data_IF_596818108403
#
_entry.id   IF_596818108403
#
_cell.length_a   1.000
_cell.length_b   1.000
_cell.length_c   1.000
_cell.angle_alpha   90.00
_cell.angle_beta   90.00
_cell.angle_gamma   90.00
#
_symmetry.space_group_name_H-M   'P 1'
#
loop_
_entity.id
_entity.type
_entity.pdbx_description
1 polymer ?
#
# COMPACT_ATOMS: atom_id res chain seq x y z
N UNK A 1 -25.37 2.15 50.92
CA UNK A 1 -25.38 2.13 49.36
C UNK A 1 -24.68 1.32 48.90
N UNK A 2 -24.87 0.11 48.93
CA UNK A 2 -23.82 -1.03 47.99
C UNK A 2 -24.19 -1.20 46.51
N UNK A 3 -24.11 -0.36 45.95
CA UNK A 3 -23.63 -0.65 44.53
C UNK A 3 -21.92 -0.85 43.92
N UNK A 4 -21.42 -1.57 45.21
CA UNK A 4 -20.28 -1.80 45.01
C UNK A 4 -19.75 -3.32 44.14
N UNK A 5 -20.80 -3.87 44.32
CA UNK A 5 -20.03 -5.33 43.94
C UNK A 5 -20.89 -5.99 43.01
N UNK A 6 -22.19 -6.05 42.83
CA UNK A 6 -23.08 -5.78 41.66
C UNK A 6 -22.75 -5.37 40.60
N UNK A 7 -22.94 -4.24 40.69
CA UNK A 7 -22.37 -3.23 39.22
C UNK A 7 -21.19 -2.90 38.76
N UNK A 8 -20.41 -3.84 39.47
CA UNK A 8 -18.56 -3.81 39.19
C UNK A 8 -18.74 -4.86 38.22
N UNK A 9 -19.40 -5.99 39.05
CA UNK A 9 -19.51 -7.23 37.81
C UNK A 9 -20.00 -7.18 36.84
N UNK A 10 -21.60 -6.39 37.10
CA UNK A 10 -22.31 -6.16 35.53
C UNK A 10 -21.30 -5.36 34.44
N UNK A 11 -20.73 -4.25 35.28
CA UNK A 11 -20.10 -3.38 34.07
C UNK A 11 -18.49 -4.51 33.42
N UNK A 12 -18.21 -5.67 34.18
CA UNK A 12 -17.13 -5.86 33.46
C UNK A 12 -17.65 -7.10 33.04
N UNK A 13 -18.72 -7.52 32.95
CA UNK A 13 -19.72 -8.27 31.79
C UNK A 13 -20.14 -7.64 30.84
N UNK A 14 -20.60 -6.45 30.67
CA UNK A 14 -20.79 -5.70 29.80
C UNK A 14 -19.46 -5.07 28.86
N UNK A 15 -18.35 -4.49 29.35
CA UNK A 15 -17.29 -4.38 28.76
C UNK A 15 -16.97 -5.94 28.07
N UNK A 16 -16.86 -7.20 28.77
CA UNK A 16 -16.39 -8.41 28.18
C UNK A 16 -17.32 -8.86 27.30
N UNK A 17 -18.34 -8.23 27.18
CA UNK A 17 -19.38 -8.69 25.83
C UNK A 17 -18.96 -7.73 24.73
N UNK A 18 -18.70 -6.86 24.96
CA UNK A 18 -18.13 -5.43 24.12
C UNK A 18 -16.72 -5.83 23.58
N UNK A 19 -15.92 -6.61 23.82
CA UNK A 19 -15.18 -6.58 23.32
C UNK A 19 -15.04 -8.43 22.82
N UNK A 20 -15.96 -9.35 22.85
CA UNK A 20 -16.27 -10.41 22.29
C UNK A 20 -17.04 -10.09 20.93
N UNK A 21 -17.91 -9.11 21.07
CA UNK A 21 -18.29 -8.98 19.99
C UNK A 21 -17.64 -7.73 19.24
N UNK A 22 -16.56 -8.55 17.85
CA UNK A 22 -16.00 -7.86 17.38
C UNK A 22 -17.68 -7.66 15.76
N UNK A 23 -17.30 -6.68 15.28
CA UNK A 23 -18.44 -6.43 14.22
C UNK A 23 -18.00 -7.35 12.78
N UNK A 24 -19.45 -7.93 12.68
CA UNK A 24 -19.64 -8.86 11.79
C UNK A 24 -19.59 -7.85 10.66
N UNK A 25 -17.94 -8.17 9.53
CA UNK A 25 -17.63 -7.33 8.88
C UNK A 25 -18.74 -8.15 7.73
N UNK A 26 -20.13 -7.22 7.00
CA UNK A 26 -20.63 -7.78 5.93
C UNK A 26 -19.74 -7.98 4.32
N UNK A 27 -19.61 -9.69 4.67
CA UNK A 27 -18.63 -9.84 3.60
C UNK A 27 -18.20 -9.53 2.44
N UNK A 28 -17.75 -8.99 1.34
CA UNK A 28 -17.84 -8.74 0.04
C UNK A 28 -18.45 -10.50 -1.07
N UNK A 29 -19.61 -10.12 -1.53
CA UNK A 29 -20.07 -11.28 -2.25
C UNK A 29 -19.34 -10.57 -3.58
N UNK A 30 -18.22 -11.11 -3.35
CA UNK A 30 -17.08 -11.19 -4.49
C UNK A 30 -16.47 -12.70 -5.05
N UNK A 31 -16.84 -12.30 -6.21
CA UNK A 31 -15.80 -13.26 -6.74
C UNK A 31 -14.22 -13.89 -6.47
N UNK A 32 -13.91 -14.82 -6.16
CA UNK A 32 -12.41 -15.25 -5.58
C UNK A 32 -11.52 -15.21 -6.84
N UNK A 33 -11.43 -14.13 -7.73
CA UNK A 33 -10.61 -13.61 -8.89
C UNK A 33 -9.37 -12.96 -8.36
N UNK A 34 -7.63 -13.42 -9.23
CA UNK A 34 -6.73 -12.52 -8.69
C UNK A 34 -6.35 -11.63 -10.03
N UNK A 35 -7.38 -10.57 -9.81
CA UNK A 35 -6.87 -9.36 -11.09
C UNK A 35 -6.43 -8.12 -10.10
N UNK A 36 -5.20 -8.48 -9.59
CA UNK A 36 -4.93 -7.58 -8.73
C UNK A 36 -4.91 -5.97 -8.81
N UNK A 37 -5.53 -5.02 -8.20
CA UNK A 37 -5.72 -3.69 -9.01
C UNK A 37 -5.31 -2.60 -7.23
N UNK A 38 -4.55 -1.76 -7.31
CA UNK A 38 -3.63 -0.98 -6.34
C UNK A 38 -4.72 0.56 -6.38
N UNK A 39 -5.27 0.59 -5.26
CA UNK A 39 -5.85 1.85 -5.02
C UNK A 39 -5.40 2.68 -4.86
N UNK A 40 -5.74 4.37 -5.04
CA UNK A 40 -5.31 5.29 -4.80
C UNK A 40 -5.14 5.80 -3.46
N UNK A 41 -5.65 4.96 -2.52
CA UNK A 41 -5.47 5.00 -0.91
C UNK A 41 -4.27 3.85 -0.43
N UNK A 42 -2.99 3.36 -1.71
CA UNK A 42 -1.90 3.25 -1.44
C UNK A 42 -2.54 1.27 -0.72
N UNK A 43 -3.78 0.64 -1.09
CA UNK A 43 -3.76 -0.68 -0.47
C UNK A 43 -4.10 -1.17 -2.15
N UNK A 44 -3.53 -2.90 -1.80
CA UNK A 44 -4.04 -3.60 -3.12
C UNK A 44 -5.20 -4.30 -2.71
N UNK A 45 -5.87 -4.74 -3.85
CA UNK A 45 -7.46 -5.05 -3.67
C UNK A 45 -6.84 -6.11 -4.47
N UNK A 46 -7.64 -7.84 -4.35
CA UNK A 46 -7.56 -8.84 -5.13
C UNK A 46 -8.28 -8.62 -6.38
N UNK A 47 -8.94 -7.82 -6.78
CA UNK A 47 -10.03 -7.53 -7.85
C UNK A 47 -11.02 -6.21 -7.26
N UNK A 48 -10.97 -5.55 -8.68
CA UNK A 48 -12.15 -4.38 -8.86
C UNK A 48 -13.48 -4.58 -8.02
N UNK A 49 -13.82 -5.59 -7.87
CA UNK A 49 -15.06 -5.91 -6.98
C UNK A 49 -15.12 -5.91 -5.25
N UNK A 50 -13.32 -6.06 -5.01
CA UNK A 50 -13.17 -6.29 -3.50
C UNK A 50 -12.75 -4.98 -3.32
N UNK A 51 -12.26 -4.02 -4.04
CA UNK A 51 -11.82 -2.82 -4.18
C UNK A 51 -13.33 -1.70 -3.64
N UNK A 52 -14.13 -2.16 -4.84
CA UNK A 52 -15.58 -1.00 -4.55
C UNK A 52 -16.06 -1.52 -3.18
N UNK A 53 -15.90 -2.26 -2.61
CA UNK A 53 -16.73 -3.32 -1.20
C UNK A 53 -15.63 -2.73 0.04
N UNK A 54 -14.81 -2.57 -0.40
CA UNK A 54 -13.95 -2.98 1.16
C UNK A 54 -12.83 -1.12 0.90
N UNK A 55 -13.29 -0.28 -0.46
CA UNK A 55 -12.21 0.67 0.10
C UNK A 55 -13.56 2.05 0.47
N UNK A 56 -12.26 2.92 0.77
CA UNK A 56 -13.61 4.26 1.36
C UNK A 56 -13.69 5.00 0.01
N UNK A 57 -15.19 5.47 0.12
CA UNK A 57 -15.69 6.32 -0.61
C UNK A 57 -14.33 7.67 -1.63
N UNK A 58 -14.43 7.40 -2.70
CA UNK A 58 -13.99 8.05 -3.92
C UNK A 58 -12.28 7.35 -3.90
N UNK A 59 -11.54 5.91 -3.45
CA UNK A 59 -10.69 5.27 -3.93
C UNK A 59 -11.04 4.92 -5.42
N UNK A 60 -9.53 5.31 -6.40
CA UNK A 60 -9.87 5.02 -7.49
C UNK A 60 -8.89 4.08 -7.88
N UNK A 61 -8.77 3.41 -8.94
CA UNK A 61 -7.60 2.76 -9.15
C UNK A 61 -6.36 3.28 -9.92
N UNK A 62 -4.93 3.22 -9.04
CA UNK A 62 -4.10 4.08 -9.81
C UNK A 62 -3.18 3.23 -10.96
N UNK A 63 -3.38 1.95 -10.29
CA UNK A 63 -2.41 1.15 -11.10
C UNK A 63 -3.51 -0.27 -11.16
N UNK A 64 -3.08 -1.04 -12.23
CA UNK A 64 -3.46 -2.31 -12.58
C UNK A 64 -2.09 -3.26 -12.04
N UNK A 65 -2.93 -4.05 -11.60
CA UNK A 65 -1.76 -4.92 -10.48
C UNK A 65 -1.85 -4.38 -8.99
N UNK A 66 -1.14 -5.15 -8.48
CA UNK A 66 -1.07 -4.62 -6.18
C UNK A 66 0.45 -3.63 -6.59
N UNK A 67 0.32 -2.68 -5.47
CA UNK A 67 0.70 -1.81 -5.32
C UNK A 67 2.13 -1.58 -4.95
N UNK A 68 2.27 -2.93 -4.40
CA UNK A 68 3.76 -3.86 -4.47
C UNK A 68 4.71 -3.55 -5.86
N UNK A 69 3.93 -3.46 -6.63
CA UNK A 69 4.53 -3.84 -7.77
C UNK A 69 4.49 -2.43 -9.08
N UNK A 70 3.37 -1.71 -8.53
CA UNK A 70 3.58 -0.40 -8.69
C UNK A 70 4.67 0.96 -7.92
N UNK A 71 5.21 -0.04 -6.85
CA UNK A 71 6.24 0.67 -5.96
C UNK A 71 7.36 0.47 -6.74
N UNK A 72 7.91 -0.99 -7.00
CA UNK A 72 8.38 -2.13 -7.84
C UNK A 72 8.98 -1.05 -9.13
N UNK A 73 7.83 -1.14 -9.54
CA UNK A 73 7.98 -0.21 -11.19
C UNK A 73 8.79 1.07 -10.91
N UNK A 74 7.98 2.16 -10.29
CA UNK A 74 8.13 3.42 -9.51
C UNK A 74 9.69 3.50 -8.97
N UNK A 75 9.93 2.55 -7.73
CA UNK A 75 11.26 2.31 -7.54
C UNK A 75 12.66 1.96 -8.21
N UNK A 76 11.70 0.78 -9.64
CA UNK A 76 12.69 0.68 -10.65
C UNK A 76 13.55 1.64 -11.39
N UNK A 77 13.94 2.78 -10.61
CA UNK A 77 15.54 3.51 -11.05
C UNK A 77 16.17 2.66 -10.71
N UNK A 78 16.75 1.42 -10.67
CA UNK A 78 18.13 0.78 -10.25
C UNK A 78 17.69 -0.57 -11.30
N UNK A 79 16.96 -0.08 -12.49
CA UNK A 79 17.38 -1.28 -13.50
C UNK A 79 18.59 -0.55 -13.97
N UNK A 80 19.38 -1.58 -14.27
CA UNK A 80 20.71 -1.63 -15.18
C UNK A 80 20.13 -1.71 -16.62
N UNK A 81 19.93 -0.76 -17.14
CA UNK A 81 19.54 -0.74 -18.83
C UNK A 81 20.81 -0.91 -19.67
N UNK A 82 21.47 -1.92 -19.95
CA UNK A 82 22.48 -2.66 -20.95
C UNK A 82 23.07 -1.44 -21.64
N UNK A 83 22.75 0.13 -22.47
CA UNK A 83 23.03 1.57 -22.77
C UNK A 83 23.35 2.55 -21.90
N UNK A 84 22.90 2.40 -20.71
CA UNK A 84 22.84 3.60 -19.46
C UNK A 84 24.11 4.07 -19.10
N UNK A 85 25.03 2.86 -19.31
CA UNK A 85 26.50 3.24 -18.44
C UNK A 85 27.39 4.36 -19.73
N UNK A 86 26.84 4.00 -21.15
CA UNK A 86 27.87 4.81 -21.91
C UNK A 86 27.48 6.38 -22.00
N UNK A 87 26.38 7.04 -21.37
CA UNK A 87 26.00 8.37 -21.39
C UNK A 87 26.57 8.93 -20.18
N UNK A 88 26.38 8.40 -19.39
CA UNK A 88 27.49 8.99 -18.06
C UNK A 88 28.80 9.07 -17.83
N UNK A 89 29.58 8.28 -18.77
CA UNK A 89 31.37 8.34 -18.80
C UNK A 89 31.55 9.48 -20.33
N UNK A 90 30.84 9.46 -21.08
CA UNK A 90 31.05 10.57 -22.63
C UNK A 90 30.33 11.56 -21.81
N UNK A 91 29.45 12.10 -21.05
CA UNK A 91 29.09 13.49 -20.48
C UNK A 91 29.79 13.99 -19.37
N UNK A 92 30.23 13.35 -18.83
CA UNK A 92 31.27 14.14 -17.41
C UNK A 92 32.44 13.83 -17.53
N UNK A 93 33.02 13.07 -17.92
CA UNK A 93 34.68 12.48 -18.31
C UNK A 93 35.11 13.42 -19.04
N UNK A 94 34.88 13.51 -20.23
CA UNK A 94 35.05 13.99 -21.38
C UNK A 94 35.52 15.82 -21.32
N UNK A 95 35.19 16.59 -20.73
CA UNK A 95 34.69 17.87 -19.94
C UNK A 95 35.92 17.69 -19.03
N UNK A 96 36.03 17.11 -18.14
CA UNK A 96 37.02 17.26 -16.66
C UNK A 96 38.26 16.66 -17.48
N UNK A 97 38.33 16.04 -18.18
CA UNK A 97 40.32 15.71 -19.21
C UNK A 97 40.11 17.25 -20.08
N UNK A 98 39.45 17.57 -20.62
CA UNK A 98 39.59 19.09 -20.84
C UNK A 98 40.05 19.75 -20.16
N UNK A 99 39.47 20.03 -19.29
CA UNK A 99 39.45 21.13 -18.28
C UNK A 99 40.87 21.00 -17.20
N UNK A 100 41.50 20.18 -17.67
CA UNK A 100 42.58 19.38 -16.92
C UNK A 100 44.08 19.58 -17.94
N UNK A 101 43.84 19.68 -19.62
CA UNK A 101 44.62 19.52 -20.74
C UNK A 101 44.65 21.35 -21.02
N UNK A 102 43.75 22.40 -20.78
CA UNK A 102 43.73 24.19 -20.84
C UNK A 102 44.33 24.58 -19.40
N UNK A 103 45.08 23.35 -18.30
CA UNK A 103 45.54 24.43 -17.44
C UNK A 103 47.36 24.15 -17.14
#
# INVERSE_FOLDING_TARGET
MNYGSHHVILLALVVVLAYTVAPTEGGCGCLDSYTWVCGSDGKSYQNMCFMHCLSEPGVKVVFDGSCERMQAEQNGALELQPGHAIVFITGIILPLIFQRLTN
#
